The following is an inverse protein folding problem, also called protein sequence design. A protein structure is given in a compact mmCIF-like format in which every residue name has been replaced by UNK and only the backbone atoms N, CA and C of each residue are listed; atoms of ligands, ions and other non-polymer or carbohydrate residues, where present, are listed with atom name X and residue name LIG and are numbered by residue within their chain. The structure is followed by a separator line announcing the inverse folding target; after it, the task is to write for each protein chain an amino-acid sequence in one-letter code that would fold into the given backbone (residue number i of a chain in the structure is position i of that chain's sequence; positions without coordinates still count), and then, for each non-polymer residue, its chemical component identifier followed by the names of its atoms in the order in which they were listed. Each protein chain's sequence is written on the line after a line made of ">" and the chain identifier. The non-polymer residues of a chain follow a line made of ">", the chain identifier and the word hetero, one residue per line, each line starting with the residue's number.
data_IF_008285349329
#
_entry.id   IF_008285349329
#
_cell.length_a   1.000
_cell.length_b   1.000
_cell.length_c   1.000
_cell.angle_alpha   90.00
_cell.angle_beta   90.00
_cell.angle_gamma   90.00
#
_symmetry.space_group_name_H-M   'P 1'
#
loop_
_entity.id
_entity.type
_entity.pdbx_description
1 polymer ?
#
# COMPACT_ATOMS: atom_id res chain seq x y z
N UNK A 1 -11.49 7.75 -14.71
CA UNK A 1 -11.51 6.27 -13.79
C UNK A 1 -10.42 5.49 -13.04
N UNK A 2 -10.43 5.53 -11.64
CA UNK A 2 -9.22 5.14 -10.94
C UNK A 2 -8.99 3.76 -11.32
N UNK A 3 -8.04 3.53 -11.67
CA UNK A 3 -7.40 1.91 -11.70
C UNK A 3 -7.10 1.01 -10.43
N UNK A 4 -7.80 0.00 -10.27
CA UNK A 4 -7.93 -0.81 -8.67
C UNK A 4 -6.37 -1.54 -8.90
N UNK A 5 -5.90 -1.65 -7.81
CA UNK A 5 -5.35 -2.43 -7.47
C UNK A 5 -5.72 -4.32 -7.62
N UNK A 6 -5.34 -4.72 -8.24
CA UNK A 6 -5.56 -6.46 -8.27
C UNK A 6 -5.05 -7.16 -7.50
N UNK A 7 -5.98 -8.05 -6.98
CA UNK A 7 -5.94 -8.64 -5.73
C UNK A 7 -4.54 -9.53 -5.48
N UNK A 8 -4.06 -10.18 -6.18
CA UNK A 8 -3.03 -10.48 -6.55
C UNK A 8 -1.73 -9.72 -5.79
N UNK A 9 -1.67 -8.22 -6.25
CA UNK A 9 -0.95 -7.10 -5.58
C UNK A 9 -1.70 -7.28 -4.48
N UNK A 10 -2.77 -6.86 -4.27
CA UNK A 10 -3.12 -6.68 -2.84
C UNK A 10 -2.41 -8.04 -1.88
N UNK A 11 -2.52 -8.99 -1.93
CA UNK A 11 -1.98 -9.91 -1.56
C UNK A 11 -0.55 -10.07 -1.07
N UNK A 12 0.22 -9.84 -1.99
CA UNK A 12 1.46 -9.20 -1.78
C UNK A 12 1.93 -8.33 -1.24
N UNK A 13 1.24 -6.98 -1.82
CA UNK A 13 1.28 -5.49 -0.28
C UNK A 13 0.92 -6.11 1.19
N UNK A 14 0.07 -6.62 0.92
CA UNK A 14 0.08 -7.26 2.66
C UNK A 14 0.82 -7.50 3.55
N UNK A 15 1.51 -8.79 2.46
CA UNK A 15 2.46 -10.13 2.87
C UNK A 15 3.88 -9.19 3.27
N UNK A 16 4.34 -8.39 2.11
CA UNK A 16 5.61 -7.64 2.39
C UNK A 16 5.39 -5.98 3.06
N UNK A 17 4.16 -5.70 3.33
CA UNK A 17 4.55 -4.10 4.12
C UNK A 17 3.89 -5.66 5.48
N UNK A 18 3.82 -7.02 6.04
CA UNK A 18 3.75 -7.78 7.18
C UNK A 18 2.61 -6.43 7.46
N UNK A 19 1.32 -6.50 7.34
CA UNK A 19 0.17 -6.05 8.15
C UNK A 19 -0.16 -7.39 9.03
N UNK A 20 -0.23 -7.16 10.37
CA UNK A 20 -0.83 -7.74 11.31
C UNK A 20 -2.23 -7.53 12.10
N UNK A 21 -2.82 -8.10 13.06
CA UNK A 21 -3.72 -8.06 14.22
C UNK A 21 -3.34 -7.10 15.18
N UNK A 22 -3.77 -5.64 14.28
CA UNK A 22 -3.70 -4.54 15.79
C UNK A 22 -3.03 -3.56 14.70
N UNK A 23 -2.04 -3.81 13.69
CA UNK A 23 -1.27 -2.73 13.37
C UNK A 23 -1.86 -1.38 13.29
N UNK A 24 -1.32 -0.38 12.93
CA UNK A 24 -1.48 1.03 13.22
C UNK A 24 -1.33 1.59 11.95
N UNK A 25 -1.87 1.36 10.57
CA UNK A 25 -1.68 1.22 9.12
C UNK A 25 -1.79 2.82 8.50
N UNK A 26 -1.19 3.79 8.10
CA UNK A 26 -1.33 4.74 6.87
C UNK A 26 -1.01 5.00 5.61
N UNK A 27 -2.47 4.59 4.69
CA UNK A 27 -2.77 4.54 3.36
C UNK A 27 -2.80 5.71 3.05
N UNK A 28 -2.24 6.36 1.76
CA UNK A 28 -2.52 7.18 0.56
C UNK A 28 -3.02 6.66 -0.43
N UNK A 29 -3.93 7.34 -1.80
CA UNK A 29 -4.34 6.86 -2.18
C UNK A 29 -5.97 5.70 -2.63
N UNK A 30 -6.79 6.33 -1.95
CA UNK A 30 -7.72 5.28 -1.27
C UNK A 30 -8.06 5.12 -2.45
N UNK A 31 -8.53 5.34 -3.77
CA UNK A 31 -9.07 5.01 -5.03
C UNK A 31 -10.18 4.53 -5.10
N UNK A 32 -10.23 3.12 -5.38
CA UNK A 32 -11.46 2.21 -5.42
C UNK A 32 -11.71 1.24 -3.83
N UNK A 33 -11.04 1.63 -3.01
CA UNK A 33 -11.28 1.11 -1.72
C UNK A 33 -10.90 -0.06 -1.99
N UNK A 34 -10.14 -0.92 -2.84
CA UNK A 34 -9.87 -2.37 -2.72
C UNK A 34 -8.52 -2.86 -1.83
N UNK A 35 -7.82 -1.65 -2.29
CA UNK A 35 -6.38 -2.14 -1.13
C UNK A 35 -6.73 -1.98 0.18
N UNK A 36 -7.46 -0.96 0.48
CA UNK A 36 -8.37 -0.53 1.64
C UNK A 36 -8.61 -1.66 2.61
N UNK A 37 -10.08 -2.38 2.23
CA UNK A 37 -10.51 -3.34 2.63
C UNK A 37 -9.82 -4.16 2.95
N UNK A 38 -8.47 -4.69 1.83
CA UNK A 38 -7.55 -5.74 2.30
C UNK A 38 -6.44 -5.46 3.97
N UNK A 39 -6.12 -4.21 3.87
CA UNK A 39 -5.93 -3.49 5.09
C UNK A 39 -6.60 -3.41 6.20
N UNK A 40 -7.95 -3.25 6.35
CA UNK A 40 -8.49 -3.63 7.65
C UNK A 40 -8.88 -5.06 8.04
N UNK A 41 -9.19 -6.07 6.82
CA UNK A 41 -9.69 -7.23 7.15
C UNK A 41 -8.34 -7.39 8.01
N UNK A 42 -6.87 -7.18 7.52
CA UNK A 42 -5.74 -7.79 8.03
C UNK A 42 -4.85 -7.42 9.39
N UNK A 43 -5.29 -6.06 9.51
CA UNK A 43 -5.53 -4.62 10.39
C UNK A 43 -6.74 -5.63 12.11
N UNK A 44 -7.72 -6.15 11.28
CA UNK A 44 -8.99 -6.30 12.18
C UNK A 44 -9.14 -5.28 12.59
N UNK A 45 -10.04 -5.79 14.35
CA UNK A 45 -10.80 -4.69 14.75
C UNK A 45 -10.09 -3.90 15.76
N UNK A 46 -8.78 -4.76 16.19
CA UNK A 46 -8.01 -3.71 16.97
C UNK A 46 -6.89 -3.15 16.58
N UNK A 47 -6.40 -3.17 14.95
CA UNK A 47 -5.90 -2.34 14.52
C UNK A 47 -6.78 -0.78 13.96
N UNK A 48 -6.16 -0.58 13.53
CA UNK A 48 -6.73 0.90 12.93
C UNK A 48 -5.86 0.76 11.20
N UNK A 49 -6.87 1.78 10.21
CA UNK A 49 -6.36 2.11 8.77
C UNK A 49 -6.75 3.90 9.08
N UNK A 50 -5.51 4.63 8.56
CA UNK A 50 -5.94 6.19 8.18
C UNK A 50 -5.47 5.89 6.92
N UNK A 51 -6.99 6.80 6.33
CA UNK A 51 -6.64 6.80 4.76
C UNK A 51 -6.54 8.32 3.95
N UNK A 52 -5.59 8.54 3.16
CA UNK A 52 -5.65 9.50 3.13
C UNK A 52 -6.31 9.77 1.33
N UNK A 53 -7.21 11.09 1.08
CA UNK A 53 -7.58 11.18 0.23
C UNK A 53 -7.96 12.35 -0.53
N UNK A 54 -7.58 13.13 -1.56
CA UNK A 54 -7.63 14.47 -1.36
C UNK A 54 -9.47 14.92 -2.18
N UNK A 55 -9.97 14.13 -3.00
CA UNK A 55 -11.21 14.35 -3.48
C UNK A 55 -12.24 13.35 -2.86
N UNK A 56 -13.32 14.19 -1.79
CA UNK A 56 -14.40 13.73 -1.28
C UNK A 56 -15.66 12.52 -1.96
N UNK A 57 -15.53 13.13 -3.54
CA UNK A 57 -16.50 12.27 -3.51
C UNK A 57 -15.86 11.24 -4.54
N UNK A 58 -14.23 10.91 -4.28
CA UNK A 58 -13.64 9.43 -4.76
C UNK A 58 -13.61 8.66 -3.36
N UNK A 59 -13.76 9.20 -2.22
CA UNK A 59 -13.46 8.92 -0.79
C UNK A 59 -15.44 8.40 -1.02
N UNK A 60 -16.22 8.89 -0.96
CA UNK A 60 -17.44 8.19 -1.11
C UNK A 60 -17.60 7.03 -1.73
N UNK A 61 -17.24 7.17 -2.76
CA UNK A 61 -17.43 5.96 -4.15
C UNK A 61 -16.56 4.76 -3.65
N UNK A 62 -15.62 5.06 -2.81
CA UNK A 62 -14.84 3.65 -2.13
C UNK A 62 -15.28 3.28 -1.24
N UNK A 63 -16.08 3.85 -0.57
CA UNK A 63 -16.39 3.46 1.08
C UNK A 63 -17.93 2.62 -0.12
N UNK A 64 -18.45 3.23 -0.54
CA UNK A 64 -19.74 2.75 -1.11
C UNK A 64 -19.55 1.03 -1.53
N UNK A 65 -18.10 0.78 -2.28
CA UNK A 65 -17.28 -0.30 -2.80
C UNK A 65 -16.75 -1.13 -1.59
N UNK A 66 -16.65 -0.85 -0.49
CA UNK A 66 -16.21 -1.36 0.52
C UNK A 66 -17.07 -1.85 1.64
N UNK A 67 -18.39 -0.90 1.73
CA UNK A 67 -19.42 -1.11 2.27
C UNK A 67 -20.26 -2.54 2.87
N UNK A 68 -20.69 -3.31 0.88
CA UNK A 68 -21.47 -4.65 1.06
C UNK A 68 -20.41 -5.58 1.57
N UNK A 69 -18.94 -5.40 1.75
CA UNK A 69 -17.79 -6.71 2.15
C UNK A 69 -17.29 -6.63 3.59
N UNK A 70 -17.69 -5.24 4.46
CA UNK A 70 -17.50 -5.05 5.67
C UNK A 70 -18.34 -3.58 6.19
N UNK A 71 -19.07 -3.71 6.89
CA UNK A 71 -20.24 -3.58 7.62
C UNK A 71 -19.66 -2.24 8.89
N UNK A 72 -19.14 -2.65 9.52
CA UNK A 72 -18.15 -2.26 10.70
C UNK A 72 -17.18 -1.64 10.22
N UNK A 73 -16.69 -0.53 10.28
CA UNK A 73 -15.27 0.01 9.74
C UNK A 73 -14.86 0.81 10.56
N UNK A 74 -15.30 0.83 11.59
CA UNK A 74 -15.13 2.25 13.01
C UNK A 74 -13.60 2.01 13.19
N UNK A 75 -12.38 0.96 13.09
CA UNK A 75 -11.04 1.45 12.74
C UNK A 75 -10.42 1.70 11.33
N UNK A 76 -11.54 2.34 10.35
CA UNK A 76 -10.86 3.48 9.18
C UNK A 76 -11.27 4.99 9.66
N UNK A 77 -10.21 5.24 9.00
CA UNK A 77 -10.26 7.04 9.66
C UNK A 77 -10.10 7.32 8.48
N UNK A 78 -10.89 8.34 7.41
CA UNK A 78 -10.80 9.19 6.29
C UNK A 78 -10.06 10.60 6.92
N UNK A 79 -9.13 10.84 6.21
CA UNK A 79 -8.26 12.08 6.29
C UNK A 79 -8.30 12.67 4.77
N UNK A 80 -8.97 13.93 5.03
CA UNK A 80 -9.17 15.08 3.60
C UNK A 80 -7.94 15.54 3.41
N UNK A 81 -6.62 15.30 2.90
CA UNK A 81 -5.88 16.38 2.63
C UNK A 81 -4.74 15.73 1.41
N UNK A 82 -4.03 16.62 1.03
CA UNK A 82 -2.69 15.75 0.35
C UNK A 82 -1.31 15.16 1.53
N UNK A 83 -1.59 13.88 1.29
CA UNK A 83 -0.44 13.27 1.53
C UNK A 83 1.44 13.98 1.59
N UNK A 84 1.53 14.68 0.53
CA UNK A 84 2.77 15.40 0.50
C UNK A 84 2.74 16.52 1.16
N UNK A 85 2.29 17.22 1.77
CA UNK A 85 1.97 18.16 2.17
C UNK A 85 1.87 18.27 4.24
N UNK A 86 0.95 17.27 4.50
CA UNK A 86 0.59 16.79 5.74
C UNK A 86 0.74 15.49 6.34
N UNK A 87 1.54 14.93 7.41
CA UNK A 87 1.17 14.11 7.85
C UNK A 87 1.38 14.01 9.43
N UNK A 88 0.26 14.18 10.12
CA UNK A 88 0.27 14.04 11.48
C UNK A 88 0.25 13.35 11.99
N UNK A 89 0.29 12.12 11.41
CA UNK A 89 0.56 10.74 12.60
C UNK A 89 2.15 10.54 12.77
N UNK A 90 1.72 9.49 14.16
CA UNK A 90 3.09 9.63 14.90
C UNK A 90 2.87 7.66 15.08
N UNK A 91 3.76 6.85 15.53
CA UNK A 91 3.89 6.08 15.69
C UNK A 91 3.24 5.24 15.36
N UNK A 92 3.49 5.30 13.80
CA UNK A 92 2.78 4.30 12.95
C UNK A 92 3.73 3.05 12.43
N UNK A 93 2.81 1.38 12.20
CA UNK A 93 3.58 0.54 12.26
C UNK A 93 3.84 0.45 11.01
N UNK A 94 2.93 1.21 9.80
CA UNK A 94 3.21 0.79 8.33
C UNK A 94 2.68 1.77 7.37
N UNK A 95 3.43 2.28 6.24
CA UNK A 95 2.95 2.76 5.50
C UNK A 95 2.64 2.60 4.14
N UNK A 96 1.37 2.68 3.40
CA UNK A 96 0.96 1.71 2.33
C UNK A 96 0.88 3.29 1.20
N UNK A 97 1.39 3.54 0.06
CA UNK A 97 1.18 4.43 -0.71
C UNK A 97 0.87 3.69 -1.87
N UNK A 98 0.14 4.27 -2.44
CA UNK A 98 -0.23 4.36 -4.11
C UNK A 98 -0.50 5.73 -4.78
N UNK A 99 0.23 6.36 -4.77
CA UNK A 99 0.38 7.32 -5.08
C UNK A 99 1.21 7.89 -5.94
N UNK A 100 1.41 8.57 -7.49
CA UNK A 100 2.55 9.33 -8.10
C UNK A 100 3.85 9.74 -7.81
N UNK A 101 3.88 10.21 -6.71
CA UNK A 101 5.28 10.85 -6.07
C UNK A 101 5.36 10.35 -5.10
N UNK A 102 5.82 9.22 -4.68
CA UNK A 102 5.48 8.78 -2.88
C UNK A 102 6.89 9.42 -2.51
N UNK A 103 8.09 9.31 -3.68
CA UNK A 103 9.52 10.00 -2.65
C UNK A 103 9.37 11.62 -2.30
N UNK A 104 7.91 12.29 -2.38
CA UNK A 104 7.95 13.50 -1.68
C UNK A 104 7.32 13.21 0.04
N UNK A 105 6.75 11.91 0.06
CA UNK A 105 6.48 11.54 1.77
C UNK A 105 7.65 11.02 2.32
N UNK A 106 9.02 10.16 1.47
CA UNK A 106 10.29 10.25 2.46
C UNK A 106 10.14 10.59 3.88
N UNK A 107 10.15 12.34 3.79
CA UNK A 107 10.94 12.81 4.87
C UNK A 107 10.06 12.89 6.43
N UNK A 108 8.53 12.82 5.34
CA UNK A 108 7.39 12.71 6.78
C UNK A 108 7.50 11.39 7.48
N UNK A 109 7.88 10.01 6.48
CA UNK A 109 7.65 8.62 6.72
C UNK A 109 9.25 8.85 7.98
N UNK A 110 9.81 9.25 7.77
CA UNK A 110 10.72 8.78 8.78
C UNK A 110 10.82 9.73 9.97
N UNK A 111 9.49 10.59 10.53
CA UNK A 111 9.37 10.96 11.69
C UNK A 111 7.89 10.31 11.79
N UNK A 112 7.26 9.41 11.28
CA UNK A 112 5.93 8.78 11.24
C UNK A 112 5.99 7.44 11.51
N UNK A 113 6.74 7.07 11.02
CA UNK A 113 7.04 5.62 11.19
C UNK A 113 7.86 5.19 12.80
N UNK A 114 7.27 3.93 13.34
CA UNK A 114 7.80 3.62 14.15
C UNK A 114 9.38 2.80 13.64
N UNK A 115 10.40 2.63 14.69
CA UNK A 115 11.20 2.27 14.30
C UNK A 115 11.14 0.76 13.94
N UNK A 116 11.90 0.16 12.95
CA UNK A 116 11.36 -1.42 12.22
C UNK A 116 10.08 -1.09 11.27
N UNK A 117 9.35 0.22 11.62
CA UNK A 117 8.41 0.25 10.32
C UNK A 117 8.37 0.20 9.25
N UNK A 118 7.86 -0.41 8.31
CA UNK A 118 7.74 -0.67 6.75
C UNK A 118 7.12 0.47 6.00
N UNK A 119 7.74 1.53 5.02
CA UNK A 119 7.54 1.91 3.71
C UNK A 119 7.14 1.00 2.76
N UNK A 120 6.17 1.22 2.09
CA UNK A 120 5.87 0.32 1.01
C UNK A 120 4.99 1.53 0.21
N UNK A 121 5.25 0.99 -1.24
CA UNK A 121 5.16 1.87 -2.30
C UNK A 121 4.53 1.35 -3.64
N UNK A 122 3.77 1.20 -4.25
CA UNK A 122 3.30 0.92 -5.28
C UNK A 122 2.92 1.52 -6.45
N UNK A 123 4.08 1.32 -7.63
CA UNK A 123 4.13 2.09 -8.31
C UNK A 123 4.43 1.35 -9.95
N UNK A 124 3.73 2.34 -11.12
CA UNK A 124 3.49 1.71 -12.36
C UNK A 124 4.73 1.53 -13.38
N UNK A 125 5.25 2.62 -13.00
CA UNK A 125 6.73 2.69 -13.10
C UNK A 125 8.49 2.41 -13.04
N UNK A 126 9.47 1.49 -13.87
CA UNK A 126 10.61 1.44 -13.96
C UNK A 126 11.45 3.15 -13.15
N UNK A 127 10.79 3.95 -13.55
CA UNK A 127 11.43 5.73 -13.54
C UNK A 127 11.05 5.95 -12.44
N UNK A 128 10.14 5.52 -11.79
CA UNK A 128 9.46 5.97 -10.73
C UNK A 128 9.89 5.29 -9.34
N UNK A 129 9.74 4.21 -9.72
CA UNK A 129 10.61 2.86 -8.43
C UNK A 129 12.02 3.54 -8.61
N UNK A 130 12.95 4.04 -9.56
CA UNK A 130 14.41 4.82 -9.51
C UNK A 130 14.30 5.95 -8.67
N UNK A 131 13.32 6.52 -8.84
CA UNK A 131 13.55 8.22 -8.58
C UNK A 131 13.38 7.87 -6.40
N UNK A 132 12.23 6.82 -6.35
CA UNK A 132 11.87 6.65 -5.11
C UNK A 132 13.21 6.04 -3.97
N UNK A 133 13.97 5.23 -5.05
CA UNK A 133 14.93 3.97 -4.49
C UNK A 133 15.91 5.12 -4.27
N UNK A 134 16.14 6.12 -4.78
CA UNK A 134 17.25 7.09 -4.66
C UNK A 134 16.79 8.02 -3.18
N UNK A 135 15.98 8.57 -2.89
CA UNK A 135 15.30 9.45 -1.96
C UNK A 135 15.28 8.36 -1.07
N UNK A 136 15.09 7.14 -0.79
CA UNK A 136 15.00 6.39 -0.08
C UNK A 136 16.60 6.05 0.92
N UNK A 137 17.45 5.79 0.01
CA UNK A 137 18.83 5.58 -0.09
C UNK A 137 19.65 6.52 0.65
N UNK A 138 19.06 7.87 0.48
CA UNK A 138 19.23 9.05 1.25
C UNK A 138 18.80 9.24 2.98
N UNK A 139 18.40 8.63 2.93
CA UNK A 139 17.80 8.51 4.24
C UNK A 139 18.16 7.11 5.41
N UNK A 140 17.70 7.02 6.87
CA UNK A 140 17.87 5.89 7.32
C UNK A 140 17.10 4.73 7.45
N UNK A 141 16.26 4.66 6.40
CA UNK A 141 15.59 3.26 5.88
C UNK A 141 16.75 2.26 5.16
N UNK A 142 16.68 1.04 4.80
CA UNK A 142 17.22 0.23 4.90
C UNK A 142 16.47 -0.90 4.10
N UNK A 143 17.02 -2.56 3.98
CA UNK A 143 16.36 -3.40 3.34
C UNK A 143 15.62 -2.91 2.32
N UNK A 144 15.66 -2.01 1.18
CA UNK A 144 15.17 -1.61 -0.08
C UNK A 144 14.94 -2.60 -1.10
N UNK A 145 13.81 -3.06 -1.22
CA UNK A 145 14.16 -4.32 -1.95
C UNK A 145 12.17 -3.56 -3.31
N UNK A 146 12.62 -4.10 -4.17
CA UNK A 146 11.59 -4.01 -5.46
C UNK A 146 11.40 -5.29 -5.68
N UNK A 147 10.07 -5.64 -6.29
CA UNK A 147 9.31 -6.85 -7.14
C UNK A 147 8.46 -6.38 -7.30
N UNK A 148 7.85 -7.28 -8.35
CA UNK A 148 6.43 -7.02 -9.38
C UNK A 148 5.84 -8.27 -9.43
N UNK A 149 4.70 -8.60 -9.33
CA UNK A 149 3.72 -10.23 -9.24
C UNK A 149 3.22 -10.76 -10.33
N UNK A 150 3.84 -11.84 -10.91
CA UNK A 150 3.01 -12.42 -11.84
C UNK A 150 2.47 -13.70 -11.88
N UNK A 151 1.02 -13.39 -11.75
CA UNK A 151 0.00 -14.64 -11.66
C UNK A 151 -0.24 -15.13 -12.71
N UNK A 152 0.20 -16.72 -13.30
CA UNK A 152 -0.61 -17.25 -14.46
C UNK A 152 -1.36 -17.86 -14.42
N UNK A 153 -2.71 -17.86 -14.46
CA UNK A 153 -3.59 -18.69 -14.25
C UNK A 153 -3.47 -19.86 -15.22
N UNK A 154 -3.98 -20.71 -14.87
CA UNK A 154 -4.47 -22.35 -16.01
C UNK A 154 -5.73 -22.64 -16.28
N UNK A 155 -5.91 -23.07 -17.33
CA UNK A 155 -7.24 -23.37 -17.80
C UNK A 155 -7.23 -25.37 -17.54
N UNK A 156 -8.28 -25.52 -16.70
CA UNK A 156 -8.43 -27.15 -16.19
C UNK A 156 -9.31 -27.55 -16.51
N UNK A 157 -9.54 -28.44 -17.35
CA UNK A 157 -10.57 -29.57 -17.50
C UNK A 157 -10.35 -30.85 -17.85
N UNK A 158 -11.27 -31.51 -17.93
CA UNK A 158 -10.66 -32.88 -18.52
C UNK A 158 -10.19 -33.31 -19.75
N UNK A 159 -10.15 -32.41 -20.24
CA UNK A 159 -9.74 -32.24 -22.21
C UNK A 159 -9.05 -31.78 -21.97
N UNK A 160 -8.22 -30.74 -21.18
CA UNK A 160 -7.40 -29.94 -21.50
C UNK A 160 -6.62 -29.12 -20.43
N UNK A 161 -5.43 -29.24 -20.47
CA UNK A 161 -4.68 -29.19 -19.28
C UNK A 161 -3.32 -27.52 -19.90
N UNK A 162 -3.88 -26.37 -19.46
CA UNK A 162 -2.94 -25.81 -19.90
C UNK A 162 -3.04 -24.18 -19.67
N UNK A 163 -1.48 -23.54 -20.13
CA UNK A 163 -2.25 -22.20 -19.32
C UNK A 163 -2.78 -20.97 -20.15
N UNK A 164 -3.83 -19.86 -19.44
CA UNK A 164 -4.75 -19.11 -20.00
C UNK A 164 -3.81 -18.67 -21.14
N UNK A 165 -4.42 -18.54 -22.27
CA UNK A 165 -3.63 -17.50 -23.72
C UNK A 165 -3.36 -16.31 -23.21
N UNK A 166 -4.35 -15.45 -22.19
CA UNK A 166 -4.20 -14.04 -22.04
C UNK A 166 -3.75 -13.98 -20.06
N UNK A 167 -2.93 -13.40 -19.89
CA UNK A 167 -2.62 -12.78 -18.65
C UNK A 167 -2.19 -11.27 -18.46
N UNK A 168 -2.74 -10.88 -17.43
CA UNK A 168 -1.93 -9.61 -17.39
C UNK A 168 -0.67 -9.78 -16.23
N UNK A 169 0.16 -9.08 -17.42
CA UNK A 169 1.58 -9.46 -16.93
C UNK A 169 2.06 -8.23 -16.20
N UNK A 170 1.91 -7.62 -16.21
CA UNK A 170 2.33 -6.44 -15.73
C UNK A 170 1.58 -5.44 -14.94
N UNK A 171 1.72 -4.85 -13.79
CA UNK A 171 0.57 -4.15 -12.89
C UNK A 171 1.01 -2.91 -12.25
N UNK A 172 1.98 -3.51 -11.47
CA UNK A 172 2.69 -2.36 -10.85
C UNK A 172 3.99 -2.92 -10.12
N UNK A 173 5.18 -2.21 -9.52
CA UNK A 173 6.30 -2.24 -9.15
C UNK A 173 5.75 -2.39 -7.24
N UNK A 174 6.18 -3.22 -6.53
CA UNK A 174 6.10 -2.95 -5.25
C UNK A 174 7.79 -2.85 -4.30
N UNK A 175 7.65 -1.45 -4.24
CA UNK A 175 9.11 -1.57 -3.03
C UNK A 175 8.36 -0.95 -1.98
N UNK A 176 9.72 -1.71 -1.00
CA UNK A 176 9.76 -1.94 0.35
C UNK A 176 10.75 -1.37 1.02
N UNK A 177 10.72 -0.65 1.92
CA UNK A 177 11.60 -0.37 2.50
C UNK A 177 11.53 -0.31 4.61
N UNK A 178 12.64 -0.29 5.22
CA UNK A 178 12.34 -0.55 6.34
C UNK A 178 12.99 0.84 7.72
N UNK A 179 12.06 1.53 8.19
CA UNK A 179 12.57 2.80 8.64
C UNK A 179 14.22 2.05 9.83
N UNK A 180 14.84 2.57 10.07
CA UNK A 180 16.21 1.94 11.12
C UNK A 180 16.53 3.20 11.91
N UNK A 181 16.90 2.68 13.37
CA UNK A 181 17.29 3.94 14.06
C UNK A 181 18.75 3.85 13.69
N UNK A 182 19.36 4.94 13.55
CA UNK A 182 20.75 5.64 13.36
C UNK A 182 21.75 4.42 14.70
N UNK A 183 22.64 4.38 13.72
CA UNK A 183 23.86 2.99 14.78
C UNK A 183 24.25 4.47 15.88
N UNK A 184 23.69 3.81 17.05
CA UNK A 184 25.13 4.85 17.87
C UNK A 184 26.61 5.04 17.30
N UNK A 185 26.76 6.10 17.51
CA UNK A 185 28.18 6.25 17.13
C UNK A 185 29.18 5.98 18.24
#
# INVERSE_FOLDING_TARGET
>A
ETQVIYPKDIGLIIMLADIFPGAKVVEAGFGSGALTLGLLRSTGNSGSVTSYELRKNQATKALNNISPFMKDMHNLTIKYGDIYEQLDETNVDRLVLDVPEPWNVVPHATRMLLPGGIFLSFLPTVLQVHKLVNELTQTCFQLIETAETLLRPWHVTQKSMRPTHRMVAHTGFITTARLCSPRPR
#
